data_IF_522411595496
#
_entry.id   IF_522411595496
#
_cell.length_a   1.000
_cell.length_b   1.000
_cell.length_c   1.000
_cell.angle_alpha   90.00
_cell.angle_beta   90.00
_cell.angle_gamma   90.00
#
_symmetry.space_group_name_H-M   'P 1'
#
loop_
_entity.id
_entity.type
_entity.pdbx_description
1 polymer ?
#
# COMPACT_ATOMS: atom_id res chain seq x y z
N UNK A 1 8.43 1.95 1.46
CA UNK A 1 7.34 2.12 0.47
C UNK A 1 6.16 3.80 0.75
N UNK A 2 5.75 3.40 2.26
CA UNK A 2 4.91 4.72 2.01
C UNK A 2 5.33 5.65 2.94
N UNK A 3 6.86 5.54 3.73
CA UNK A 3 7.44 6.77 4.01
C UNK A 3 7.95 7.46 2.81
N UNK A 4 8.53 6.56 2.33
CA UNK A 4 9.27 7.64 0.86
C UNK A 4 8.01 7.95 -0.16
N UNK A 5 7.10 7.27 -0.81
CA UNK A 5 5.69 8.01 -0.63
C UNK A 5 5.83 9.66 -0.29
N UNK A 6 5.47 9.89 1.19
CA UNK A 6 5.15 10.76 2.08
C UNK A 6 6.71 11.60 1.35
N UNK A 7 7.94 11.22 1.63
CA UNK A 7 9.18 11.85 1.38
C UNK A 7 8.87 12.72 -0.16
N UNK A 8 8.92 11.92 -1.07
CA UNK A 8 9.34 12.17 -2.44
C UNK A 8 7.64 13.05 -3.00
N UNK A 9 6.43 13.10 -2.36
CA UNK A 9 5.51 13.46 -3.00
C UNK A 9 5.47 15.04 -2.84
N UNK A 10 4.99 15.90 -4.01
CA UNK A 10 4.67 17.06 -4.15
C UNK A 10 3.67 17.48 -4.62
N UNK A 11 2.84 18.57 -3.94
CA UNK A 11 1.53 18.57 -4.37
C UNK A 11 1.09 19.54 -5.45
N UNK A 12 2.48 19.96 -5.88
CA UNK A 12 2.64 20.64 -7.57
C UNK A 12 2.66 19.51 -8.63
N UNK A 13 3.07 18.51 -8.14
CA UNK A 13 3.15 17.24 -9.28
C UNK A 13 2.52 16.25 -8.58
N UNK A 14 1.12 15.74 -8.49
CA UNK A 14 0.26 15.42 -8.16
C UNK A 14 0.28 13.83 -9.00
N UNK A 15 0.92 13.38 -10.55
CA UNK A 15 0.61 11.89 -10.59
C UNK A 15 1.05 10.86 -10.18
N UNK A 16 2.38 11.42 -9.93
CA UNK A 16 3.38 9.76 -9.40
C UNK A 16 2.68 10.13 -8.23
N UNK A 17 2.37 10.61 -6.71
CA UNK A 17 2.25 10.10 -5.77
C UNK A 17 0.59 9.81 -5.64
N UNK A 18 -0.16 9.90 -6.53
CA UNK A 18 -1.30 9.82 -6.22
C UNK A 18 -1.37 7.82 -7.18
N UNK A 19 -0.66 7.78 -8.02
CA UNK A 19 -0.61 6.52 -8.71
C UNK A 19 0.34 5.53 -7.61
N UNK A 20 1.12 6.08 -7.17
CA UNK A 20 1.85 5.25 -5.95
C UNK A 20 1.19 4.79 -4.66
N UNK A 21 0.50 5.79 -4.73
CA UNK A 21 -0.82 5.89 -3.20
C UNK A 21 -1.96 4.89 -3.79
N UNK A 22 -2.69 4.78 -5.06
CA UNK A 22 -3.36 3.57 -5.48
C UNK A 22 -3.22 2.32 -5.21
N UNK A 23 -1.67 2.43 -5.98
CA UNK A 23 -1.30 0.90 -5.81
C UNK A 23 -0.70 0.28 -4.71
N UNK A 24 -0.50 1.52 -2.85
CA UNK A 24 -0.21 1.14 -2.03
C UNK A 24 -1.55 0.55 -1.25
N UNK A 25 -2.58 1.33 -1.32
CA UNK A 25 -4.01 0.95 -0.89
C UNK A 25 -4.00 -0.41 -1.45
N UNK A 26 -4.38 -0.83 -2.50
CA UNK A 26 -4.38 -1.55 -2.94
C UNK A 26 -4.20 -2.76 -2.65
N UNK A 27 -2.75 -2.80 -2.65
CA UNK A 27 -1.58 -3.89 -1.62
C UNK A 27 -1.80 -4.18 -0.19
N UNK A 28 -2.44 -3.00 0.65
CA UNK A 28 -3.11 -3.21 1.67
C UNK A 28 -4.71 -3.89 2.11
N UNK A 29 -5.21 -3.76 0.97
CA UNK A 29 -6.46 -4.54 0.80
C UNK A 29 -6.33 -5.57 0.69
N UNK A 30 -5.72 -5.96 -0.76
CA UNK A 30 -6.03 -6.99 -1.10
C UNK A 30 -5.10 -8.26 -0.21
N UNK A 31 -4.35 -7.70 0.61
CA UNK A 31 -3.71 -8.77 1.22
C UNK A 31 -4.26 -9.28 3.11
N UNK A 32 -5.93 -8.52 2.84
CA UNK A 32 -6.86 -8.46 3.69
C UNK A 32 -7.60 -10.09 3.48
N UNK A 33 -7.84 -10.42 2.06
CA UNK A 33 -8.62 -11.71 1.70
C UNK A 33 -7.32 -13.01 1.61
N UNK A 34 -6.39 -12.67 1.52
CA UNK A 34 -5.69 -13.96 1.46
C UNK A 34 -5.06 -14.02 2.89
N UNK A 35 -4.67 -13.21 4.05
CA UNK A 35 -4.99 -14.01 5.00
C UNK A 35 -5.97 -14.57 5.69
N UNK A 36 -7.20 -14.34 5.11
CA UNK A 36 -8.45 -14.70 5.86
C UNK A 36 -8.74 -16.25 4.99
N UNK A 37 -8.30 -16.52 3.87
CA UNK A 37 -8.48 -17.49 3.03
C UNK A 37 -7.63 -18.55 3.58
N UNK A 38 -6.68 -18.49 4.16
CA UNK A 38 -6.21 -19.49 4.98
C UNK A 38 -6.51 -20.16 6.47
N UNK A 39 -7.71 -19.64 6.76
CA UNK A 39 -8.54 -20.14 7.93
C UNK A 39 -9.15 -21.17 7.54
N UNK A 40 -9.18 -21.66 6.10
CA UNK A 40 -10.19 -22.49 5.75
C UNK A 40 -9.42 -23.80 5.37
N UNK A 41 -8.05 -24.15 5.47
CA UNK A 41 -7.57 -24.88 5.12
C UNK A 41 -6.23 -25.47 5.95
N UNK A 42 -6.15 -25.78 7.23
CA UNK A 42 -5.32 -26.20 7.86
C UNK A 42 -5.93 -27.43 8.87
N UNK A 43 -6.28 -28.23 8.49
CA UNK A 43 -6.72 -29.73 9.18
C UNK A 43 -5.91 -31.05 8.30
N UNK A 44 -5.20 -31.61 9.09
CA UNK A 44 -4.49 -32.88 8.87
C UNK A 44 -3.02 -32.47 7.79
N UNK A 45 -2.32 -32.84 8.92
CA UNK A 45 -0.86 -33.86 8.52
C UNK A 45 -0.76 -34.20 9.93
N UNK A 46 -0.93 -34.27 10.99
CA UNK A 46 -0.23 -34.94 11.86
C UNK A 46 0.55 -36.38 11.55
N UNK A 47 2.19 -36.25 11.01
CA UNK A 47 3.15 -37.37 10.69
C UNK A 47 4.33 -37.62 11.95
N UNK A 48 3.83 -38.17 13.08
CA UNK A 48 4.45 -38.70 13.66
C UNK A 48 5.24 -40.00 13.04
N UNK A 49 6.88 -40.21 13.18
CA UNK A 49 7.53 -40.85 12.86
C UNK A 49 7.17 -42.26 13.87
N UNK A 50 7.58 -43.36 13.62
CA UNK A 50 7.51 -44.42 14.38
C UNK A 50 9.05 -44.65 15.28
N UNK A 51 8.15 -45.33 17.05
CA UNK A 51 9.42 -45.62 17.70
C UNK A 51 8.89 -47.36 17.78
N UNK A 52 9.36 -47.91 17.02
CA UNK A 52 9.76 -49.81 17.05
C UNK A 52 10.15 -49.90 18.86
N UNK A 53 8.89 -50.65 19.42
CA UNK A 53 9.49 -51.67 20.68
C UNK A 53 9.75 -52.65 20.42
N UNK A 54 10.67 -53.70 20.71
CA UNK A 54 10.69 -55.11 21.06
C UNK A 54 11.48 -55.55 21.78
N UNK A 55 10.46 -55.78 22.51
CA UNK A 55 10.61 -57.27 23.61
C UNK A 55 12.21 -57.89 23.82
N UNK A 56 11.98 -57.81 25.10
CA UNK A 56 12.46 -58.73 26.62
C UNK A 56 13.52 -60.62 25.75
N UNK A 57 14.36 -60.38 26.26
CA UNK A 57 15.03 -62.17 26.41
C UNK A 57 16.60 -62.26 26.41
N UNK A 58 16.67 -63.02 27.83
CA UNK A 58 18.05 -63.18 28.45
C UNK A 58 19.07 -63.85 27.15
N UNK A 59 20.15 -63.88 27.62
CA UNK A 59 21.12 -64.39 28.04
C UNK A 59 22.93 -63.89 28.05
N UNK A 60 23.69 -64.26 29.05
CA UNK A 60 24.98 -64.79 28.81
C UNK A 60 26.35 -64.33 28.41
N UNK A 61 27.37 -62.97 29.41
CA UNK A 61 28.50 -63.26 29.96
C UNK A 61 29.66 -62.91 28.48
N UNK A 62 30.73 -62.49 29.07
CA UNK A 62 31.39 -61.39 28.88
C UNK A 62 32.70 -60.47 28.33
N UNK A 63 33.20 -59.67 28.06
CA UNK A 63 34.48 -59.76 27.83
C UNK A 63 34.41 -57.84 27.67
N UNK A 64 35.09 -57.23 28.29
CA UNK A 64 36.74 -56.80 28.19
C UNK A 64 37.00 -55.59 27.30
N UNK A 65 37.02 -54.16 28.10
CA UNK A 65 37.40 -52.96 27.19
C UNK A 65 37.14 -51.32 27.51
N UNK A 66 38.54 -51.55 28.78
CA UNK A 66 38.21 -50.14 29.37
C UNK A 66 38.99 -49.00 28.32
N UNK A 67 38.23 -47.89 28.40
CA UNK A 67 39.04 -46.66 27.83
C UNK A 67 38.04 -45.40 28.21
N UNK A 68 38.88 -44.63 29.12
CA UNK A 68 38.93 -43.37 29.62
C UNK A 68 38.80 -42.41 28.52
N UNK A 69 38.52 -41.16 27.78
CA UNK A 69 39.13 -40.06 27.97
C UNK A 69 37.92 -38.99 27.27
N UNK A 70 37.85 -38.16 27.84
CA UNK A 70 37.48 -36.31 27.28
C UNK A 70 36.11 -35.87 26.99
N UNK A 71 35.33 -35.16 27.56
CA UNK A 71 34.06 -34.09 27.63
C UNK A 71 34.57 -33.26 27.22
N UNK A 72 33.87 -32.70 25.67
CA UNK A 72 33.60 -31.34 25.18
C UNK A 72 32.89 -30.41 26.15
N UNK A 73 33.19 -29.19 26.73
CA UNK A 73 32.27 -28.35 26.78
C UNK A 73 30.77 -28.30 25.86
N UNK A 74 29.47 -28.54 26.46
CA UNK A 74 28.48 -28.75 25.73
C UNK A 74 28.46 -26.97 25.48
N UNK A 75 27.96 -26.63 23.88
CA UNK A 75 27.88 -25.05 23.48
C UNK A 75 26.57 -24.52 24.61
N UNK A 76 26.24 -23.26 24.52
CA UNK A 76 25.16 -22.36 25.34
C UNK A 76 24.47 -22.83 24.66
N UNK A 77 23.04 -23.55 25.17
CA UNK A 77 22.01 -23.97 24.75
C UNK A 77 21.18 -23.11 25.63
N UNK A 78 20.67 -22.28 24.99
CA UNK A 78 19.47 -21.10 25.19
C UNK A 78 18.56 -22.30 25.39
N UNK A 79 17.73 -21.59 27.06
CA UNK A 79 16.94 -22.69 27.61
C UNK A 79 16.02 -22.34 27.11
N UNK A 80 15.31 -23.55 27.31
CA UNK A 80 13.47 -23.76 26.44
C UNK A 80 13.05 -22.84 26.72
N UNK A 81 12.38 -22.10 27.63
CA UNK A 81 12.06 -20.97 28.31
C UNK A 81 12.29 -19.46 27.34
N UNK A 82 13.33 -19.64 26.75
CA UNK A 82 14.01 -18.62 26.29
C UNK A 82 13.55 -18.70 24.46
N UNK A 83 13.69 -19.93 23.95
CA UNK A 83 13.24 -20.38 23.21
C UNK A 83 11.69 -20.01 22.66
N UNK A 84 10.76 -20.24 23.84
CA UNK A 84 9.57 -20.26 23.94
C UNK A 84 8.78 -18.91 23.99
N UNK A 85 9.47 -17.90 24.83
CA UNK A 85 9.50 -16.43 24.46
C UNK A 85 9.31 -15.81 23.00
N UNK A 86 10.10 -16.11 22.34
CA UNK A 86 9.63 -15.73 20.94
C UNK A 86 8.42 -15.99 19.94
N UNK A 87 7.83 -17.43 20.27
CA UNK A 87 7.20 -17.91 20.04
C UNK A 87 6.13 -17.87 20.81
N UNK A 88 5.70 -16.85 21.40
CA UNK A 88 4.61 -15.93 22.05
C UNK A 88 3.96 -15.36 21.66
N UNK A 89 4.45 -14.15 20.78
CA UNK A 89 3.36 -13.26 19.84
C UNK A 89 2.30 -13.70 18.92
N UNK A 90 1.27 -13.26 19.15
CA UNK A 90 0.17 -13.60 18.35
C UNK A 90 0.51 -12.51 16.85
N UNK A 91 1.24 -12.96 16.05
CA UNK A 91 2.12 -12.50 14.98
C UNK A 91 1.15 -12.00 13.98
N UNK A 92 -0.35 -12.69 13.87
CA UNK A 92 -1.44 -12.56 13.26
C UNK A 92 -2.37 -11.27 13.46
N UNK A 93 -2.22 -11.12 14.65
CA UNK A 93 -2.98 -10.22 15.64
C UNK A 93 -2.12 -8.54 15.19
N UNK A 94 -0.45 -9.25 15.85
CA UNK A 94 0.24 -7.68 15.48
C UNK A 94 0.51 -7.25 13.87
N UNK A 95 0.20 -8.23 12.98
CA UNK A 95 0.01 -8.01 11.61
C UNK A 95 -1.36 -7.33 10.81
N UNK A 96 -2.12 -7.85 11.58
CA UNK A 96 -3.86 -7.13 11.02
C UNK A 96 -3.37 -5.80 11.61
N UNK A 97 -3.16 -5.35 13.20
CA UNK A 97 -3.39 -4.34 13.82
C UNK A 97 -2.48 -3.23 13.30
N UNK A 98 -1.18 -3.65 13.03
CA UNK A 98 -0.26 -2.97 11.85
C UNK A 98 -1.10 -2.70 10.54
N UNK A 99 -1.35 -3.48 9.72
CA UNK A 99 -2.01 -2.98 9.12
C UNK A 99 -3.01 -2.18 8.96
N UNK A 100 -4.10 -1.96 10.06
CA UNK A 100 -5.01 -1.24 10.08
C UNK A 100 -4.72 0.63 10.29
N UNK A 101 -3.53 0.30 11.32
CA UNK A 101 -2.75 1.48 11.40
C UNK A 101 -2.06 2.21 9.80
N UNK A 102 -1.15 1.58 9.21
CA UNK A 102 -0.72 1.47 8.13
C UNK A 102 -1.81 2.39 7.09
N UNK A 103 -3.09 1.96 6.99
CA UNK A 103 -4.36 2.19 6.21
C UNK A 103 -4.58 3.52 6.62
N UNK A 104 -4.79 3.21 7.89
CA UNK A 104 -5.72 5.09 8.72
C UNK A 104 -4.55 6.06 8.39
N UNK A 105 -3.02 5.55 8.89
CA UNK A 105 -2.30 7.01 8.41
C UNK A 105 -2.10 6.98 7.18
N UNK A 106 -2.39 6.57 6.01
CA UNK A 106 -2.18 6.48 4.35
C UNK A 106 -3.54 7.44 3.97
N UNK A 107 -4.61 6.81 4.75
CA UNK A 107 -5.81 7.23 3.94
C UNK A 107 -5.80 9.17 4.48
N UNK A 108 -5.31 9.13 5.89
CA UNK A 108 -5.45 10.46 6.46
C UNK A 108 -4.50 11.08 5.84
N UNK A 109 -3.26 10.84 5.56
CA UNK A 109 -1.82 11.60 4.56
C UNK A 109 -2.69 12.09 3.23
N UNK A 110 -3.38 10.85 2.34
CA UNK A 110 -3.45 11.14 1.27
C UNK A 110 -4.88 12.03 0.92
N UNK A 111 -5.28 12.07 2.54
CA UNK A 111 -6.61 13.27 2.43
C UNK A 111 -6.07 14.74 1.90
N UNK A 112 -5.09 14.88 2.82
CA UNK A 112 -4.33 15.84 3.05
C UNK A 112 -3.61 16.55 2.04
N UNK A 113 -3.25 15.76 1.15
CA UNK A 113 -2.06 15.46 -0.04
C UNK A 113 -2.81 15.91 -1.19
N UNK A 114 -4.46 15.08 -1.44
CA UNK A 114 -4.64 15.59 -2.52
C UNK A 114 -5.91 16.80 -1.60
N UNK A 115 -5.91 17.21 -0.75
CA UNK A 115 -6.35 18.97 -0.72
C UNK A 115 -5.42 20.08 -1.29
N UNK A 116 -4.21 19.24 -0.68
CA UNK A 116 -2.81 20.55 -1.47
C UNK A 116 -2.95 20.26 -2.55
N UNK A 117 -3.15 19.37 -3.44
CA UNK A 117 -3.12 19.32 -4.98
C UNK A 117 -4.00 19.96 -6.19
N UNK A 118 -5.58 19.97 -4.88
CA UNK A 118 -6.56 20.63 -5.43
C UNK A 118 -6.31 22.06 -5.39
N UNK A 119 -5.63 22.63 -4.52
CA UNK A 119 -5.41 23.79 -4.41
C UNK A 119 -4.20 24.17 -4.84
N UNK A 120 -3.14 23.56 -4.97
CA UNK A 120 -2.29 23.95 -5.98
C UNK A 120 -2.47 23.83 -7.58
N UNK A 121 -4.02 23.46 -8.07
CA UNK A 121 -4.59 23.31 -8.87
C UNK A 121 -3.55 21.94 -9.64
N UNK A 122 -4.24 21.16 -10.31
CA UNK A 122 -3.52 20.60 -11.15
C UNK A 122 -3.26 21.49 -12.72
N UNK A 123 -2.77 22.31 -12.41
CA UNK A 123 -2.02 23.40 -13.01
C UNK A 123 -1.72 22.23 -14.07
N UNK A 124 -1.92 22.30 -15.27
CA UNK A 124 -1.65 21.79 -16.23
C UNK A 124 -0.57 23.33 -16.83
N UNK A 125 0.51 23.17 -16.81
CA UNK A 125 1.66 24.00 -17.09
C UNK A 125 1.22 24.01 -18.38
N UNK A 126 -0.11 25.28 -19.11
CA UNK A 126 -0.26 25.78 -20.04
C UNK A 126 0.47 27.12 -19.88
N UNK A 127 1.29 27.19 -19.08
CA UNK A 127 2.74 28.41 -18.75
C UNK A 127 4.00 27.72 -20.34
N UNK A 128 3.41 27.72 -21.31
CA UNK A 128 4.63 28.06 -22.61
C UNK A 128 5.90 28.01 -21.83
N UNK A 129 6.50 27.12 -22.56
CA UNK A 129 7.47 27.39 -23.23
C UNK A 129 7.37 28.15 -24.78
N UNK A 130 6.82 29.43 -25.01
CA UNK A 130 7.22 30.20 -26.42
C UNK A 130 8.64 30.59 -26.48
N UNK A 131 9.19 29.04 -26.94
CA UNK A 131 10.50 29.09 -27.14
C UNK A 131 10.42 29.07 -28.70
N UNK A 132 10.50 30.51 -29.59
CA UNK A 132 11.12 31.19 -30.52
C UNK A 132 12.24 30.03 -30.86
N UNK A 133 12.27 29.51 -32.27
CA UNK A 133 13.45 29.12 -32.98
C UNK A 133 13.21 27.51 -32.95
N UNK A 134 13.48 26.64 -33.72
CA UNK A 134 13.46 25.45 -34.31
C UNK A 134 12.87 24.09 -34.32
N UNK A 135 12.65 23.90 -35.58
CA UNK A 135 12.28 22.56 -35.94
C UNK A 135 12.23 21.45 -35.45
N UNK A 136 10.78 20.66 -35.70
CA UNK A 136 11.14 19.17 -35.53
C UNK A 136 9.62 18.57 -35.10
N UNK A 137 8.51 18.34 -35.36
CA UNK A 137 7.22 17.58 -34.82
C UNK A 137 7.63 16.99 -33.74
N UNK A 138 6.19 16.82 -33.08
CA UNK A 138 6.41 15.67 -31.77
C UNK A 138 5.71 16.17 -30.21
N UNK A 139 5.43 17.81 -30.27
CA UNK A 139 5.09 17.76 -28.95
C UNK A 139 3.40 18.19 -28.82
N UNK A 140 2.66 17.82 -29.77
CA UNK A 140 1.19 18.03 -29.80
C UNK A 140 0.71 16.87 -28.85
N UNK A 141 1.27 15.83 -28.68
CA UNK A 141 1.24 14.60 -28.01
C UNK A 141 1.25 14.74 -26.72
N UNK A 142 1.97 15.53 -25.86
CA UNK A 142 1.55 15.61 -24.44
C UNK A 142 0.83 16.12 -23.83
N UNK A 143 0.34 17.11 -24.15
CA UNK A 143 -1.03 18.03 -23.28
C UNK A 143 -2.58 16.78 -23.13
N UNK A 144 -3.17 16.34 -24.35
CA UNK A 144 -3.96 15.22 -24.47
C UNK A 144 -4.01 14.41 -23.63
N UNK A 145 -2.59 13.88 -23.70
CA UNK A 145 -2.35 12.24 -22.69
C UNK A 145 -2.49 12.76 -21.12
N UNK A 146 -1.72 13.78 -21.15
CA UNK A 146 -1.93 14.14 -19.49
C UNK A 146 -2.90 15.05 -18.96
N UNK A 147 -3.59 15.25 -19.64
CA UNK A 147 -5.28 15.60 -19.00
C UNK A 147 -6.21 14.38 -19.12
N UNK A 148 -6.14 13.17 -19.96
CA UNK A 148 -6.68 11.94 -19.75
C UNK A 148 -5.99 11.43 -18.79
N UNK A 149 -4.62 11.23 -18.15
CA UNK A 149 -4.06 10.95 -16.86
C UNK A 149 -4.54 11.75 -15.86
N UNK A 150 -4.81 13.37 -15.97
CA UNK A 150 -5.36 13.96 -14.99
C UNK A 150 -6.95 13.23 -14.88
N UNK A 151 -7.75 13.19 -15.48
CA UNK A 151 -8.89 13.32 -15.56
C UNK A 151 -9.70 11.56 -14.65
N UNK A 152 -8.64 11.27 -15.33
CA UNK A 152 -8.60 9.59 -15.15
C UNK A 152 -8.44 9.01 -13.33
N UNK A 153 -7.29 9.90 -12.73
CA UNK A 153 -6.92 10.04 -11.74
C UNK A 153 -7.63 10.94 -10.64
N UNK A 154 -8.67 11.82 -11.11
CA UNK A 154 -9.34 12.48 -10.30
C UNK A 154 -10.64 11.77 -10.60
N UNK A 155 -11.03 11.09 -11.28
CA UNK A 155 -11.97 10.18 -11.50
C UNK A 155 -12.15 9.02 -10.56
N UNK A 156 -10.72 8.61 -10.65
CA UNK A 156 -10.45 7.38 -9.35
C UNK A 156 -10.48 7.91 -7.82
N UNK A 157 -10.06 8.83 -7.48
CA UNK A 157 -9.77 9.65 -6.33
C UNK A 157 -11.32 9.99 -5.75
N UNK A 158 -12.39 10.57 -7.16
CA UNK A 158 -14.37 10.75 -6.65
C UNK A 158 -14.34 9.11 -6.20
N UNK A 159 -14.18 8.62 -7.09
CA UNK A 159 -14.54 6.93 -6.49
C UNK A 159 -14.13 6.41 -5.47
N UNK A 160 -12.98 6.93 -4.78
CA UNK A 160 -12.20 6.31 -3.69
C UNK A 160 -12.87 7.03 -2.90
N UNK A 161 -13.13 8.54 -3.05
CA UNK A 161 -14.22 9.03 -1.51
C UNK A 161 -15.28 8.68 -1.47
N UNK A 162 -15.93 7.84 -2.32
CA UNK A 162 -17.44 7.47 -2.12
C UNK A 162 -17.02 6.64 -0.95
N UNK A 163 -15.90 5.57 -1.70
CA UNK A 163 -15.79 4.19 -1.09
C UNK A 163 -15.40 4.68 0.29
N UNK A 164 -14.72 5.42 0.63
CA UNK A 164 -14.02 6.07 2.05
C UNK A 164 -15.48 6.66 3.05
N UNK A 165 -16.25 7.26 2.18
CA UNK A 165 -17.36 7.36 2.70
C UNK A 165 -18.37 6.66 3.45
N UNK A 166 -18.54 5.27 2.45
CA UNK A 166 -19.51 4.19 2.77
C UNK A 166 -19.06 3.51 3.81
N UNK A 167 -17.49 3.81 4.09
CA UNK A 167 -16.78 2.63 5.14
C UNK A 167 -17.00 3.54 6.40
N UNK A 168 -17.35 4.94 6.32
CA UNK A 168 -16.73 5.67 7.54
C UNK A 168 -18.29 5.95 8.51
N UNK A 169 -17.87 5.61 10.04
CA UNK A 169 -19.38 5.43 10.56
C UNK A 169 -19.41 6.33 10.66
N UNK A 170 -20.94 7.05 11.08
CA UNK A 170 -22.06 8.18 11.08
C UNK A 170 -21.38 8.99 11.77
N UNK A 171 -21.06 8.32 13.53
CA UNK A 171 -20.30 9.21 14.20
C UNK A 171 -19.14 10.39 13.79
N UNK A 172 -18.25 9.98 13.00
CA UNK A 172 -16.81 10.41 12.38
C UNK A 172 -17.13 11.78 11.40
N UNK A 173 -18.00 12.34 11.73
CA UNK A 173 -18.56 13.74 11.14
C UNK A 173 -17.10 14.83 10.04
N UNK A 174 -15.74 14.96 10.74
CA UNK A 174 -14.98 15.50 10.31
C UNK A 174 -14.36 14.47 9.24
N UNK A 175 -14.56 13.44 9.38
CA UNK A 175 -14.11 12.31 7.97
C UNK A 175 -14.99 12.85 6.97
N UNK A 176 -16.43 12.71 7.10
CA UNK A 176 -17.54 13.02 6.28
C UNK A 176 -17.47 14.53 5.31
N UNK A 177 -17.16 15.70 6.48
CA UNK A 177 -16.86 17.10 5.71
C UNK A 177 -15.70 17.24 4.88
N UNK A 178 -14.35 16.06 5.49
CA UNK A 178 -13.46 16.30 4.82
C UNK A 178 -13.57 15.37 3.51
N UNK A 179 -13.93 14.88 3.19
CA UNK A 179 -14.36 13.88 1.74
C UNK A 179 -15.53 14.95 1.41
N UNK A 180 -16.24 15.09 1.13
CA UNK A 180 -17.49 16.35 0.82
C UNK A 180 -16.70 17.43 0.31
N UNK A 181 -16.00 18.11 1.21
CA UNK A 181 -15.00 19.01 0.79
C UNK A 181 -14.12 19.00 -0.77
N UNK A 182 -13.50 17.91 0.03
CA UNK A 182 -12.84 17.40 -1.07
C UNK A 182 -13.55 16.95 -3.01
N UNK A 183 -14.82 16.28 -2.32
CA UNK A 183 -15.35 16.17 -3.79
C UNK A 183 -15.54 17.49 -4.45
N UNK A 184 -15.87 18.49 -4.27
CA UNK A 184 -16.81 19.83 -4.27
C UNK A 184 -15.10 20.36 -4.79
N UNK A 185 -14.21 20.26 -4.02
CA UNK A 185 -12.89 20.68 -5.22
C UNK A 185 -12.35 20.19 -5.99
N UNK A 186 -12.74 18.74 -6.34
CA UNK A 186 -12.39 17.82 -7.62
C UNK A 186 -13.06 18.60 -8.68
N UNK A 187 -14.58 18.55 -8.52
CA UNK A 187 -15.59 19.53 -9.44
C UNK A 187 -15.32 20.70 -9.88
N UNK A 188 -14.78 21.29 -8.67
CA UNK A 188 -14.17 22.96 -9.47
C UNK A 188 -13.37 22.87 -10.38
N UNK A 189 -11.89 21.95 -9.94
CA UNK A 189 -11.58 21.67 -10.42
C UNK A 189 -11.34 21.24 -12.32
N UNK A 190 -12.27 20.15 -12.12
CA UNK A 190 -12.76 19.53 -13.29
C UNK A 190 -13.27 20.91 -14.42
N UNK A 191 -14.62 21.41 -13.63
CA UNK A 191 -14.90 22.78 -14.17
C UNK A 191 -14.08 23.93 -14.69
N UNK A 192 -13.12 24.25 -13.69
CA UNK A 192 -11.97 25.13 -14.59
C UNK A 192 -11.53 24.61 -15.80
N UNK A 193 -11.11 23.23 -16.06
CA UNK A 193 -10.40 22.53 -17.21
C UNK A 193 -11.44 22.73 -18.09
N UNK A 194 -12.50 22.66 -17.97
CA UNK A 194 -13.62 22.47 -19.17
C UNK A 194 -13.83 23.89 -19.67
N UNK A 195 -13.95 25.29 -19.17
CA UNK A 195 -13.92 26.55 -18.66
C UNK A 195 -12.49 27.34 -19.60
N UNK A 196 -11.47 26.64 -19.54
CA UNK A 196 -9.89 26.81 -19.38
C UNK A 196 -10.06 26.16 -21.55
N UNK A 197 -10.57 25.06 -21.82
CA UNK A 197 -10.63 24.67 -23.04
C UNK A 197 -12.05 25.23 -23.80
N UNK A 198 -13.09 25.45 -23.44
CA UNK A 198 -13.85 26.42 -24.04
C UNK A 198 -13.19 27.59 -24.47
N UNK A 199 -12.82 28.45 -23.65
CA UNK A 199 -11.77 29.87 -24.04
C UNK A 199 -11.09 29.89 -25.12
N UNK A 200 -10.16 28.42 -25.11
CA UNK A 200 -8.67 28.12 -26.03
C UNK A 200 -9.87 27.80 -27.33
N UNK A 201 -10.73 27.06 -27.20
CA UNK A 201 -11.71 26.78 -28.75
C UNK A 201 -12.30 28.56 -29.54
N UNK A 202 -12.84 29.28 -28.45
CA UNK A 202 -13.33 30.67 -28.88
C UNK A 202 -12.10 31.61 -28.97
N UNK A 203 -11.12 31.36 -28.72
CA UNK A 203 -10.13 32.09 -29.07
C UNK A 203 -9.48 31.59 -30.73
N UNK A 204 -9.62 30.42 -31.45
CA UNK A 204 -9.40 29.81 -32.36
C UNK A 204 -10.19 30.13 -33.87
N UNK A 205 -12.03 30.56 -32.95
CA UNK A 205 -12.93 30.96 -33.66
C UNK A 205 -12.91 32.63 -34.06
N UNK A 206 -12.63 33.70 -33.10
CA UNK A 206 -12.49 34.94 -33.64
C UNK A 206 -11.41 34.84 -34.68
N UNK A 207 -10.95 34.03 -34.89
CA UNK A 207 -9.36 34.52 -36.57
C UNK A 207 -9.85 33.97 -37.79
N UNK A 208 -11.06 33.47 -37.54
CA UNK A 208 -11.25 32.95 -38.99
C UNK A 208 -12.50 33.83 -39.50
#
# INVERSE_FOLDING_TARGET
MFADLRTSAAPSSPHLPMSKFFALHRLIDQQTVVTASKEVSTNVYTNSLPLDKDKSGKNTTPTSGRNVHKSPKPPMELSASERLEWAKGDGDKEIKELREVLLKESQSWFLKFLEGALTAGFQMSAREKKGKDGAGGRRMGSSEGQIAVMLSQLKTASDWLDQLRSKASPENNGLVDTIDRLKQKIYECLLSQVDSAASALESRSDRG
#
